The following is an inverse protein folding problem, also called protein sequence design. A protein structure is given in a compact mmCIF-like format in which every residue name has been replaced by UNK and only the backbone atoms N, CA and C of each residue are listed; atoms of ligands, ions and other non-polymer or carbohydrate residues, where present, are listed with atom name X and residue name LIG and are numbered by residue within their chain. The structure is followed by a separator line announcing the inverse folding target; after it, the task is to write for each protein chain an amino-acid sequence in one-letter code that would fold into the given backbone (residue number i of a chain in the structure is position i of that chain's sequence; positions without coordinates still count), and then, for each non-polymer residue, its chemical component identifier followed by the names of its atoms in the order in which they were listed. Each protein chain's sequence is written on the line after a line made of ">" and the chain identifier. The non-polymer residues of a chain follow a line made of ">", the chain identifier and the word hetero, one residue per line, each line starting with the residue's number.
data_IF_328043897646
#
_entry.id   IF_328043897646
#
_cell.length_a   1.000
_cell.length_b   1.000
_cell.length_c   1.000
_cell.angle_alpha   90.00
_cell.angle_beta   90.00
_cell.angle_gamma   90.00
#
_symmetry.space_group_name_H-M   'P 1'
#
loop_
_entity.id
_entity.type
_entity.pdbx_description
1 polymer ?
#
# COMPACT_ATOMS: atom_id res chain seq x y z
N UNK A 1 17.46 -16.36 25.10
CA UNK A 1 17.58 -15.58 24.15
C UNK A 1 16.69 -15.96 23.27
N UNK A 2 14.99 -15.30 22.85
CA UNK A 2 14.26 -15.04 21.85
C UNK A 2 14.80 -14.43 20.78
N UNK A 3 15.29 -15.20 19.49
CA UNK A 3 15.51 -14.84 18.46
C UNK A 3 14.66 -14.44 17.46
N UNK A 4 14.37 -13.27 17.38
CA UNK A 4 13.47 -12.60 16.37
C UNK A 4 14.26 -12.70 15.31
N UNK A 5 14.40 -14.32 14.75
CA UNK A 5 14.52 -14.51 13.27
C UNK A 5 13.56 -13.49 12.38
N UNK A 6 13.98 -12.39 12.24
CA UNK A 6 13.86 -11.53 11.16
C UNK A 6 13.65 -13.15 9.93
N UNK A 7 12.71 -12.98 9.13
CA UNK A 7 12.34 -13.77 8.38
C UNK A 7 13.23 -13.22 7.04
N UNK A 8 13.92 -13.99 5.96
CA UNK A 8 14.73 -13.53 5.12
C UNK A 8 14.30 -12.44 4.10
N UNK A 9 15.11 -11.66 4.19
CA UNK A 9 14.45 -10.01 3.13
C UNK A 9 14.12 -10.89 1.65
N UNK A 10 14.95 -11.54 1.30
CA UNK A 10 15.12 -12.46 -0.18
C UNK A 10 13.22 -13.61 -0.25
N UNK A 11 12.49 -13.49 0.94
CA UNK A 11 11.40 -14.22 1.28
C UNK A 11 10.20 -13.73 1.74
N UNK A 12 9.80 -12.12 1.36
CA UNK A 12 8.99 -11.53 2.20
C UNK A 12 7.56 -11.53 1.72
N UNK A 13 6.68 -11.85 2.43
CA UNK A 13 5.18 -11.41 2.26
C UNK A 13 4.43 -9.97 2.48
N UNK A 14 4.26 -9.16 1.31
CA UNK A 14 4.05 -7.81 1.62
C UNK A 14 2.39 -7.60 1.03
N UNK A 15 1.68 -6.82 1.58
CA UNK A 15 0.47 -6.56 1.48
C UNK A 15 0.01 -5.09 0.59
N UNK A 16 -0.66 -5.29 -0.63
CA UNK A 16 -1.23 -4.05 -1.19
C UNK A 16 -2.47 -3.44 -0.94
N UNK A 17 -2.64 -2.59 -0.15
CA UNK A 17 -3.97 -1.82 -0.02
C UNK A 17 -4.58 -1.62 -1.17
N UNK A 18 -4.94 -2.10 -1.81
CA UNK A 18 -5.73 -1.06 -3.03
C UNK A 18 -7.10 -0.40 -2.96
N UNK A 19 -6.93 1.15 -2.63
CA UNK A 19 -7.83 2.15 -2.15
C UNK A 19 -8.47 2.41 -3.59
N UNK A 20 -9.38 2.20 -3.65
CA UNK A 20 -10.72 2.57 -4.79
C UNK A 20 -11.40 3.57 -4.77
N UNK A 21 -11.87 4.08 -3.74
CA UNK A 21 -12.57 5.20 -3.12
C UNK A 21 -12.01 5.41 -1.38
N UNK A 22 -11.22 6.81 -1.60
CA UNK A 22 -11.54 7.56 -0.16
C UNK A 22 -12.71 7.68 0.05
N UNK A 23 -13.53 8.12 -0.54
CA UNK A 23 -15.12 8.90 -0.05
C UNK A 23 -15.78 7.47 0.75
N UNK A 24 -15.89 6.85 -0.07
CA UNK A 24 -16.58 5.62 0.05
C UNK A 24 -16.31 4.60 1.09
N UNK A 25 -14.40 4.34 1.57
CA UNK A 25 -13.88 3.78 2.45
C UNK A 25 -13.43 2.61 1.56
N UNK A 26 -14.02 2.55 0.08
CA UNK A 26 -13.70 0.65 -0.72
C UNK A 26 -12.58 0.97 -0.94
N UNK A 27 -11.96 -0.18 -0.12
CA UNK A 27 -10.29 -1.47 -0.64
C UNK A 27 -10.44 -2.20 -0.49
N UNK A 28 -9.31 -2.92 -1.10
CA UNK A 28 -8.88 -5.06 -1.22
C UNK A 28 -7.43 -4.88 -1.05
N UNK A 29 -7.16 -5.53 0.02
CA UNK A 29 -5.97 -6.08 -0.05
C UNK A 29 -5.42 -7.20 -1.17
N UNK A 30 -4.23 -6.81 -1.58
CA UNK A 30 -3.71 -7.85 -2.52
C UNK A 30 -2.17 -8.45 -1.96
N UNK A 31 -2.50 -9.62 -1.61
CA UNK A 31 -0.95 -10.24 -0.87
C UNK A 31 0.28 -10.97 -2.02
N UNK A 32 1.20 -10.65 -1.90
CA UNK A 32 2.35 -10.94 -2.69
C UNK A 32 3.04 -11.55 -1.99
N UNK A 33 3.89 -12.47 -2.75
CA UNK A 33 4.38 -13.33 -1.79
C UNK A 33 5.80 -13.56 -2.34
N UNK A 34 7.23 -14.67 -1.84
CA UNK A 34 8.20 -14.71 -2.24
C UNK A 34 8.64 -13.31 -3.10
N UNK A 35 8.54 -12.29 -2.41
CA UNK A 35 9.00 -11.26 -2.67
C UNK A 35 10.74 -10.98 -2.07
N UNK A 36 11.61 -10.22 -3.01
CA UNK A 36 13.13 -10.47 -2.61
C UNK A 36 13.00 -8.70 -2.23
N UNK A 37 12.88 -8.15 -1.12
CA UNK A 37 12.98 -6.54 -0.68
C UNK A 37 14.24 -6.66 -1.32
N UNK A 38 14.97 -6.64 -1.44
CA UNK A 38 16.63 -6.37 -1.30
C UNK A 38 17.05 -5.91 -3.13
N UNK A 39 15.95 -6.38 -4.15
CA UNK A 39 16.02 -6.40 -5.39
C UNK A 39 14.76 -5.27 -5.76
N UNK A 40 13.26 -5.94 -5.22
CA UNK A 40 12.59 -5.25 -6.11
C UNK A 40 12.57 -3.75 -5.47
N UNK A 41 11.79 -3.03 -6.50
CA UNK A 41 11.93 -1.55 -6.32
C UNK A 41 10.34 -1.16 -6.27
N UNK A 42 10.24 0.32 -5.80
CA UNK A 42 8.40 0.41 -5.70
C UNK A 42 8.05 0.78 -6.72
N UNK A 43 9.09 0.64 -8.16
CA UNK A 43 8.27 0.63 -9.63
C UNK A 43 7.65 -0.60 -9.68
N UNK A 44 8.46 -1.73 -9.60
CA UNK A 44 8.10 -3.29 -9.79
C UNK A 44 7.12 -3.20 -8.88
N UNK A 45 6.77 -3.09 -7.46
CA UNK A 45 5.76 -3.10 -6.87
C UNK A 45 4.57 -2.86 -7.28
N UNK A 46 4.87 -1.67 -7.29
CA UNK A 46 3.40 -1.12 -8.67
C UNK A 46 2.75 -1.57 -9.71
N UNK A 47 3.93 -2.31 -10.64
CA UNK A 47 3.74 -2.70 -11.84
C UNK A 47 3.25 -4.36 -11.35
N UNK A 48 3.54 -5.23 -10.24
CA UNK A 48 3.04 -6.74 -9.70
C UNK A 48 1.45 -6.32 -9.25
N UNK A 49 1.03 -4.84 -8.93
CA UNK A 49 -0.38 -5.06 -7.97
C UNK A 49 -1.04 -4.43 -9.68
N UNK A 50 -0.75 -3.63 -10.47
CA UNK A 50 -1.31 -2.87 -11.79
C UNK A 50 -1.68 -4.56 -12.20
N UNK A 51 -0.41 -5.50 -12.80
CA UNK A 51 -0.36 -6.48 -13.16
C UNK A 51 -1.58 -7.53 -12.80
N UNK A 52 -1.91 -7.93 -11.27
CA UNK A 52 -2.38 -8.14 -10.20
C UNK A 52 -4.38 -8.12 -11.01
N UNK A 53 -4.20 -6.71 -10.77
CA UNK A 53 -5.81 -5.92 -11.01
C UNK A 53 -6.07 -6.41 -12.35
N UNK A 54 -4.88 -6.12 -12.99
CA UNK A 54 -5.67 -5.82 -15.12
C UNK A 54 -6.17 -7.87 -15.44
N UNK A 55 -4.80 -8.68 -14.43
CA UNK A 55 -5.05 -10.20 -14.61
C UNK A 55 -6.65 -11.36 -14.06
N UNK A 56 -6.02 -10.97 -12.69
CA UNK A 56 -7.70 -11.56 -11.77
C UNK A 56 -9.04 -11.29 -12.02
N UNK A 57 -9.83 -12.34 -11.67
CA UNK A 57 -11.35 -11.94 -12.39
C UNK A 57 -11.69 -11.12 -11.08
N UNK A 58 -11.06 -11.48 -9.94
CA UNK A 58 -11.71 -11.06 -8.21
C UNK A 58 -11.42 -9.09 -8.57
N UNK A 59 -10.62 -8.61 -9.18
CA UNK A 59 -10.53 -7.12 -9.21
C UNK A 59 -11.20 -6.79 -10.51
N UNK A 60 -11.66 -6.64 -10.75
CA UNK A 60 -12.73 -6.48 -12.17
C UNK A 60 -13.31 -4.82 -11.78
N UNK A 61 -13.66 -5.11 -10.45
CA UNK A 61 -14.62 -3.83 -10.04
C UNK A 61 -12.90 -2.42 -9.59
N UNK A 62 -11.54 -2.80 -10.09
CA UNK A 62 -10.67 -2.07 -9.72
C UNK A 62 -10.09 -2.10 -11.04
N UNK A 63 -10.24 -2.20 -12.29
CA UNK A 63 -9.21 -2.07 -13.32
C UNK A 63 -9.47 -0.51 -13.96
N UNK A 64 -10.74 0.40 -13.67
CA UNK A 64 -10.67 1.35 -14.09
C UNK A 64 -10.21 2.52 -12.83
N UNK A 65 -9.51 2.06 -12.34
CA UNK A 65 -8.72 3.06 -11.04
C UNK A 65 -7.88 3.38 -11.64
N UNK A 66 -7.33 4.75 -11.75
CA UNK A 66 -6.14 5.33 -11.80
C UNK A 66 -4.77 4.94 -10.60
N UNK A 67 -3.92 4.49 -10.28
CA UNK A 67 -3.25 4.06 -9.55
C UNK A 67 -1.98 4.46 -9.67
N UNK A 68 -1.01 5.77 -8.85
CA UNK A 68 0.24 6.16 -9.33
C UNK A 68 0.93 5.88 -8.04
N UNK A 69 -0.04 6.14 -6.69
CA UNK A 69 1.05 6.35 -4.98
C UNK A 69 1.11 5.43 -4.25
N UNK A 70 2.05 5.35 -3.87
CA UNK A 70 2.48 4.06 -2.65
C UNK A 70 2.50 4.65 -1.50
N UNK A 71 2.03 5.05 -0.41
CA UNK A 71 2.05 4.88 1.11
C UNK A 71 2.36 4.21 2.04
N UNK A 72 3.19 4.09 2.95
CA UNK A 72 3.40 2.95 3.89
C UNK A 72 1.70 2.82 4.74
N UNK A 73 1.60 2.37 5.58
CA UNK A 73 0.29 2.17 5.92
C UNK A 73 0.11 2.20 7.43
N UNK A 74 1.41 1.40 7.91
CA UNK A 74 2.09 1.05 9.08
C UNK A 74 2.92 1.13 9.03
N UNK A 75 3.91 1.95 10.28
CA UNK A 75 5.12 0.94 11.08
C UNK A 75 4.68 -0.20 12.29
N UNK A 76 5.57 -0.88 12.35
CA UNK A 76 5.80 -1.72 13.65
C UNK A 76 6.13 -0.54 14.77
N UNK A 77 5.11 -0.59 15.91
CA UNK A 77 5.01 -0.19 16.55
C UNK A 77 3.94 1.23 16.63
N UNK A 78 3.96 1.61 15.64
CA UNK A 78 2.69 2.98 14.70
C UNK A 78 1.80 3.03 15.51
N UNK A 79 0.84 3.64 16.00
CA UNK A 79 -0.55 4.06 16.67
C UNK A 79 -1.30 3.60 15.29
N UNK A 80 -2.44 3.35 15.36
CA UNK A 80 -3.24 3.11 14.70
C UNK A 80 -3.99 4.44 14.46
N UNK A 81 -3.94 4.68 12.93
CA UNK A 81 -4.86 5.97 12.37
C UNK A 81 -6.13 5.16 12.86
N UNK A 82 -6.75 7.02 12.85
CA UNK A 82 -8.27 6.80 13.36
C UNK A 82 -8.83 7.05 12.28
N UNK A 83 -8.39 6.68 10.82
CA UNK A 83 -9.11 7.17 9.58
C UNK A 83 -8.49 5.83 8.97
N UNK A 84 -10.07 4.87 8.33
CA UNK A 84 -9.64 3.20 8.81
C UNK A 84 -9.51 3.19 7.15
N UNK A 85 -9.65 4.17 6.24
CA UNK A 85 -9.22 4.29 5.10
C UNK A 85 -7.69 4.23 4.72
N UNK A 86 -6.81 5.44 5.15
CA UNK A 86 -5.33 5.71 4.82
C UNK A 86 -4.87 6.49 6.23
N UNK A 87 -3.87 6.27 6.46
CA UNK A 87 -3.40 7.34 7.76
C UNK A 87 -3.07 9.03 6.97
N UNK A 88 -3.75 9.87 7.36
CA UNK A 88 -3.37 11.28 7.11
C UNK A 88 -2.49 12.10 7.97
N UNK A 89 -1.89 11.70 8.85
CA UNK A 89 -1.01 12.31 9.88
C UNK A 89 0.79 12.24 9.31
N UNK A 90 0.69 11.25 8.86
CA UNK A 90 2.05 10.97 7.96
C UNK A 90 2.55 11.20 6.53
N UNK A 91 2.26 12.16 5.85
CA UNK A 91 2.27 12.57 4.28
C UNK A 91 3.83 12.28 4.12
N UNK A 92 5.34 12.51 4.92
CA UNK A 92 6.45 12.13 5.05
C UNK A 92 6.54 9.93 4.71
N UNK A 93 5.55 9.29 4.66
CA UNK A 93 5.23 8.03 4.49
C UNK A 93 4.98 7.76 2.91
N UNK A 94 4.90 8.97 1.96
CA UNK A 94 4.39 8.95 0.78
C UNK A 94 6.02 8.03 0.03
N UNK A 95 5.53 7.26 -0.66
CA UNK A 95 6.97 6.17 -1.46
C UNK A 95 7.03 7.01 -2.90
N UNK A 96 7.87 8.11 -2.84
CA UNK A 96 8.41 8.44 -4.10
C UNK A 96 9.13 8.29 -4.81
N UNK A 97 10.44 7.39 -4.28
CA UNK A 97 11.39 6.82 -5.18
C UNK A 97 11.19 5.64 -5.56
N UNK A 98 10.55 5.51 -6.75
CA UNK A 98 10.08 4.46 -7.89
C UNK A 98 11.77 3.87 -7.78
N UNK A 99 12.89 4.37 -7.77
CA UNK A 99 14.00 3.18 -7.97
C UNK A 99 14.37 2.77 -6.44
N UNK A 100 14.21 3.35 -5.88
CA UNK A 100 14.68 2.56 -4.34
C UNK A 100 14.01 1.19 -4.13
N UNK A 101 14.82 0.26 -3.61
CA UNK A 101 14.52 -0.75 -2.92
C UNK A 101 12.80 -1.08 -1.56
N UNK A 102 12.55 -2.14 -1.92
CA UNK A 102 11.65 -1.99 -0.70
C UNK A 102 12.34 -1.93 1.01
N UNK A 103 13.55 -2.67 0.79
CA UNK A 103 14.58 -2.89 1.91
C UNK A 103 15.02 -1.49 2.12
N UNK A 104 15.74 -0.37 0.83
CA UNK A 104 15.95 0.82 1.34
C UNK A 104 15.20 1.67 1.61
N UNK A 105 13.83 1.24 1.89
CA UNK A 105 12.69 2.21 2.47
C UNK A 105 12.12 1.87 3.80
N UNK A 106 12.83 0.60 4.04
CA UNK A 106 12.81 -0.15 5.19
C UNK A 106 11.62 -0.93 5.32
N UNK A 107 11.14 -1.55 4.30
CA UNK A 107 9.74 -2.79 4.66
C UNK A 107 10.85 -4.09 5.12
N UNK A 108 9.52 -4.55 5.81
CA UNK A 108 10.39 -5.78 6.29
C UNK A 108 8.71 -6.89 5.95
N UNK A 109 9.27 -8.29 6.24
CA UNK A 109 8.31 -9.34 5.73
C UNK A 109 6.75 -8.65 7.04
N UNK A 110 4.95 -8.88 6.49
CA UNK A 110 4.58 -8.55 6.71
C UNK A 110 3.89 -6.74 6.43
N UNK A 111 4.84 -6.22 5.81
CA UNK A 111 4.67 -4.68 5.78
C UNK A 111 3.44 -4.45 4.36
N UNK A 112 2.64 -3.83 5.21
CA UNK A 112 1.30 -3.15 4.40
C UNK A 112 1.72 -1.49 4.13
N UNK A 113 1.12 -1.25 2.90
CA UNK A 113 1.20 -0.01 2.28
C UNK A 113 0.13 0.06 1.42
N UNK A 114 -0.59 1.60 1.30
CA UNK A 114 -1.78 1.65 0.00
C UNK A 114 -0.97 2.19 -1.04
N UNK A 115 -1.99 1.39 -1.99
CA UNK A 115 -2.08 2.17 -3.57
C UNK A 115 -3.13 2.93 -3.73
N UNK A 116 -3.30 4.16 -4.36
CA UNK A 116 -4.03 4.65 -4.80
C UNK A 116 -3.82 5.99 -5.93
N UNK A 117 -4.62 6.94 -6.09
CA UNK A 117 -4.79 8.12 -6.79
C UNK A 117 -4.25 8.86 -5.58
N UNK A 118 -3.65 9.59 -6.55
CA UNK A 118 -2.93 10.78 -5.69
C UNK A 118 -3.40 11.95 -5.76
N UNK A 119 -4.08 12.17 -6.88
CA UNK A 119 -4.90 13.23 -6.80
C UNK A 119 -6.30 13.06 -6.00
N UNK A 120 -7.38 12.15 -6.29
CA UNK A 120 -8.24 11.66 -4.72
C UNK A 120 -7.89 11.44 -3.27
N UNK A 121 -6.63 11.12 -3.31
CA UNK A 121 -6.09 11.58 -2.08
C UNK A 121 -5.89 12.83 -1.51
N UNK A 122 -5.29 14.15 -2.40
CA UNK A 122 -5.08 15.29 -2.04
C UNK A 122 -6.24 15.81 -1.95
N UNK A 123 -7.30 15.64 -2.95
CA UNK A 123 -9.10 16.14 -2.52
C UNK A 123 -9.42 15.38 -1.41
N UNK A 124 -9.38 14.55 -1.00
CA UNK A 124 -9.93 14.14 0.28
C UNK A 124 -8.95 14.50 1.59
N UNK A 125 -8.04 14.50 1.61
CA UNK A 125 -7.14 15.63 2.59
C UNK A 125 -7.97 17.06 2.83
N UNK A 126 -8.40 17.68 1.71
CA UNK A 126 -8.84 19.01 1.89
C UNK A 126 -10.05 19.24 2.46
N UNK A 127 -11.59 17.79 2.32
CA UNK A 127 -12.14 17.51 2.65
C UNK A 127 -12.64 16.22 2.73
N UNK A 128 -12.15 15.70 4.31
CA UNK A 128 -12.17 14.16 5.26
C UNK A 128 -13.47 13.91 4.92
N UNK A 129 -14.68 14.42 4.51
CA UNK A 129 -16.07 13.86 4.76
C UNK A 129 -15.99 12.46 4.25
N UNK A 130 -16.56 11.41 4.73
CA UNK A 130 -16.65 10.15 4.34
C UNK A 130 -18.51 10.26 4.69
N UNK A 131 -18.84 9.79 3.25
CA UNK A 131 -19.90 9.43 2.89
C UNK A 131 -20.21 8.02 3.64
N UNK A 132 -20.82 8.31 4.80
CA UNK A 132 -21.84 6.49 4.94
C UNK A 132 -23.05 6.57 4.19
N UNK A 133 -23.17 5.53 2.86
CA UNK A 133 -24.14 5.77 2.12
C UNK A 133 -25.34 5.33 3.32
N UNK A 134 -26.36 6.27 2.93
CA UNK A 134 -27.83 6.19 3.61
C UNK A 134 -28.83 4.93 3.34
#
# INVERSE_FOLDING_TARGET
>A
MLANELLPQNDATITVRIIKSFKYRTERSLVLHHLDLTVVTIAQLKQAALQAIASQPGWKPYRSVALDTLKLYTKAHGSKTSNLIINLDHDDWMLNNDSATLADLGFENETEVSFFNRKDYDDFKVNPETSWDV
#
